data_IF_212545125838
#
_entry.id   IF_212545125838
#
_cell.length_a   1.000
_cell.length_b   1.000
_cell.length_c   1.000
_cell.angle_alpha   90.00
_cell.angle_beta   90.00
_cell.angle_gamma   90.00
#
_symmetry.space_group_name_H-M   'P 1'
#
loop_
_entity.id
_entity.type
_entity.pdbx_description
1 polymer ?
#
# COMPACT_ATOMS: atom_id res chain seq x y z
N UNK A 1 -6.85 16.32 0.29
CA UNK A 1 -7.84 15.63 1.44
C UNK A 1 -8.89 14.87 1.89
N UNK A 2 -10.07 15.88 2.06
CA UNK A 2 -11.14 15.47 1.46
C UNK A 2 -11.77 14.28 -0.09
N UNK A 3 -11.26 14.54 -0.57
CA UNK A 3 -11.61 13.23 -2.15
C UNK A 3 -10.59 12.46 -1.80
N UNK A 4 -10.09 11.69 -0.60
CA UNK A 4 -9.70 10.33 -0.36
C UNK A 4 -10.08 9.93 0.66
N UNK A 5 -10.04 10.50 1.57
CA UNK A 5 -11.35 9.80 3.01
C UNK A 5 -12.42 9.44 2.07
N UNK A 6 -13.09 10.25 1.46
CA UNK A 6 -14.41 9.94 0.68
C UNK A 6 -14.14 8.86 -0.31
N UNK A 7 -13.26 8.53 -0.81
CA UNK A 7 -12.78 7.49 -2.12
C UNK A 7 -12.81 5.80 -1.03
N UNK A 8 -12.55 6.07 0.14
CA UNK A 8 -12.55 4.81 1.52
C UNK A 8 -13.63 4.71 2.02
N UNK A 9 -14.64 5.94 2.22
CA UNK A 9 -15.85 5.79 2.53
C UNK A 9 -16.75 5.24 1.37
N UNK A 10 -16.53 5.70 0.36
CA UNK A 10 -17.50 5.19 -0.43
C UNK A 10 -17.19 3.51 -0.94
N UNK A 11 -16.13 3.57 -1.14
CA UNK A 11 -15.72 1.52 -0.71
C UNK A 11 -16.54 0.96 0.36
N UNK A 12 -16.31 1.10 1.19
CA UNK A 12 -16.90 0.66 2.49
C UNK A 12 -18.46 1.13 2.26
N UNK A 13 -18.86 2.04 2.15
CA UNK A 13 -20.71 1.84 1.77
C UNK A 13 -20.97 1.14 0.65
N UNK A 14 -20.02 0.76 -0.52
CA UNK A 14 -20.69 -0.20 -1.28
C UNK A 14 -20.55 -1.92 -0.88
N UNK A 15 -19.11 -1.88 -0.12
CA UNK A 15 -19.40 -3.13 0.89
C UNK A 15 -20.41 -3.40 1.67
N UNK A 16 -20.32 -2.73 2.63
CA UNK A 16 -21.76 -2.43 3.36
C UNK A 16 -23.29 -2.85 2.71
N UNK A 17 -23.44 -2.49 1.42
CA UNK A 17 -24.70 -2.70 0.89
C UNK A 17 -24.80 -3.86 0.23
N UNK A 18 -23.22 -4.60 -0.48
CA UNK A 18 -23.38 -6.00 -1.12
C UNK A 18 -23.19 -7.17 0.41
N UNK A 19 -23.04 -6.66 1.37
CA UNK A 19 -22.93 -7.57 2.71
C UNK A 19 -24.78 -7.55 3.22
N UNK A 20 -25.24 -6.57 2.96
CA UNK A 20 -27.11 -7.17 3.26
C UNK A 20 -27.39 -7.15 2.36
N UNK A 21 -27.04 -7.19 1.27
CA UNK A 21 -28.02 -7.47 0.12
C UNK A 21 -28.18 -8.96 0.05
N UNK A 22 -26.16 -9.87 -0.03
CA UNK A 22 -25.41 -10.37 -0.36
C UNK A 22 -25.08 -10.80 -1.61
N UNK A 23 -24.93 -9.94 -2.83
CA UNK A 23 -24.79 -9.79 -3.97
C UNK A 23 -23.25 -8.83 -4.49
N UNK A 24 -22.71 -9.31 -4.45
CA UNK A 24 -21.48 -8.68 -5.07
C UNK A 24 -21.90 -7.70 -6.59
N UNK A 25 -21.48 -6.08 -6.21
CA UNK A 25 -21.81 -5.16 -7.30
C UNK A 25 -20.23 -5.08 -8.18
N UNK A 26 -20.35 -4.70 -9.25
CA UNK A 26 -19.05 -4.73 -9.73
C UNK A 26 -18.69 -3.61 -9.93
N UNK A 27 -19.43 -2.87 -10.04
CA UNK A 27 -18.94 -1.08 -9.78
C UNK A 27 -17.75 -0.34 -9.07
N UNK A 28 -17.84 -0.99 -7.99
CA UNK A 28 -16.43 -1.17 -6.47
C UNK A 28 -15.51 -1.57 -7.54
N UNK A 29 -15.27 -1.88 -8.83
CA UNK A 29 -14.03 -2.08 -9.49
C UNK A 29 -13.25 -0.79 -9.77
N UNK A 30 -14.04 0.31 -10.23
CA UNK A 30 -13.77 1.43 -10.47
C UNK A 30 -13.33 2.20 -9.10
N UNK A 31 -14.25 1.95 -8.20
CA UNK A 31 -13.41 2.85 -7.18
C UNK A 31 -12.08 2.16 -6.43
N UNK A 32 -11.76 0.92 -6.60
CA UNK A 32 -10.67 0.63 -6.59
C UNK A 32 -9.57 0.20 -7.16
N UNK A 33 -9.53 0.65 -8.63
CA UNK A 33 -8.57 1.92 -9.72
C UNK A 33 -8.41 2.85 -9.28
N UNK A 34 -9.73 3.75 -8.75
CA UNK A 34 -9.04 5.34 -8.25
C UNK A 34 -7.88 5.13 -7.72
N UNK A 35 -7.78 4.13 -6.49
CA UNK A 35 -7.68 4.19 -4.79
C UNK A 35 -6.13 4.07 -5.15
N UNK A 36 -6.03 3.03 -6.38
CA UNK A 36 -5.17 2.37 -6.85
C UNK A 36 -4.12 3.47 -7.38
N UNK A 37 -4.65 3.98 -8.45
CA UNK A 37 -4.03 5.15 -9.14
C UNK A 37 -3.82 6.14 -8.25
N UNK A 38 -4.55 6.89 -7.04
CA UNK A 38 -4.06 7.55 -5.83
C UNK A 38 -2.54 7.09 -5.52
N UNK A 39 -2.89 5.84 -4.85
CA UNK A 39 -1.37 5.46 -4.11
C UNK A 39 -0.42 5.13 -5.04
N UNK A 40 -0.24 4.92 -6.31
CA UNK A 40 0.65 5.03 -7.32
C UNK A 40 1.32 6.24 -7.51
N UNK A 41 0.27 7.61 -7.60
CA UNK A 41 0.42 8.98 -7.61
C UNK A 41 1.29 9.16 -6.40
N UNK A 42 1.34 8.67 -5.66
CA UNK A 42 1.66 9.39 -3.97
C UNK A 42 2.95 8.46 -4.00
N UNK A 43 3.67 7.22 -4.44
CA UNK A 43 4.71 6.11 -4.74
C UNK A 43 5.27 7.29 -5.24
N UNK A 44 5.34 7.79 -6.47
CA UNK A 44 6.02 8.65 -7.73
C UNK A 44 6.37 9.78 -6.56
N UNK A 45 5.77 10.65 -5.97
CA UNK A 45 5.57 11.73 -5.36
C UNK A 45 6.63 11.49 -4.01
N UNK A 46 6.39 9.99 -3.24
CA UNK A 46 8.01 10.07 -2.26
C UNK A 46 9.36 9.24 -3.21
N UNK A 47 9.29 9.07 -4.02
CA UNK A 47 10.95 9.34 -5.00
C UNK A 47 11.46 10.47 -5.39
N UNK A 48 10.12 11.49 -5.72
CA UNK A 48 10.58 12.61 -6.07
C UNK A 48 10.69 14.32 -5.02
N UNK A 49 10.54 13.36 -3.94
CA UNK A 49 10.48 14.54 -2.69
C UNK A 49 11.97 14.48 -2.00
N UNK A 50 12.98 15.14 -2.68
CA UNK A 50 14.30 15.35 -2.86
C UNK A 50 14.39 16.52 -1.48
N UNK A 51 14.01 16.85 -1.00
CA UNK A 51 13.44 17.94 0.47
C UNK A 51 13.21 16.88 1.78
N UNK A 52 12.87 15.51 1.36
CA UNK A 52 13.10 14.45 2.98
C UNK A 52 14.05 13.43 3.08
N UNK A 53 14.37 13.54 4.32
CA UNK A 53 15.42 12.18 4.61
C UNK A 53 14.85 11.14 3.92
N UNK A 54 15.74 10.63 3.45
CA UNK A 54 16.01 9.17 2.33
C UNK A 54 14.96 7.81 3.51
N UNK A 55 15.41 7.84 4.36
CA UNK A 55 14.48 6.90 5.29
C UNK A 55 13.14 6.84 5.27
N UNK A 56 13.05 8.73 5.58
CA UNK A 56 10.93 8.57 5.62
C UNK A 56 10.68 8.77 4.60
N UNK A 57 10.78 8.96 3.33
CA UNK A 57 10.64 8.88 2.02
C UNK A 57 10.63 7.57 1.44
N UNK A 58 11.39 6.15 2.30
CA UNK A 58 11.48 5.17 1.90
C UNK A 58 10.20 4.34 2.79
N UNK A 59 10.32 5.05 3.98
CA UNK A 59 9.01 4.20 4.84
C UNK A 59 7.34 4.86 3.98
N UNK A 60 7.35 6.02 3.63
CA UNK A 60 6.02 6.31 3.02
C UNK A 60 5.88 5.68 1.83
N UNK A 61 7.22 5.32 0.76
CA UNK A 61 6.75 4.81 -0.36
C UNK A 61 5.96 3.39 -0.24
N UNK A 62 7.16 2.79 0.89
CA UNK A 62 6.87 1.37 1.47
C UNK A 62 5.11 1.28 1.25
N UNK A 63 4.65 2.04 2.41
CA UNK A 63 3.55 2.10 2.93
C UNK A 63 2.57 2.24 1.78
N UNK A 64 2.41 3.10 0.93
CA UNK A 64 1.80 3.38 -0.56
C UNK A 64 1.52 1.95 -1.45
N UNK A 65 3.06 1.75 -1.54
CA UNK A 65 3.16 0.07 -2.59
C UNK A 65 2.55 -1.33 -1.65
N UNK A 66 2.55 -1.30 -0.55
CA UNK A 66 2.15 -2.16 -0.03
C UNK A 66 0.17 -1.72 -0.18
N UNK A 67 -0.13 -1.02 0.10
CA UNK A 67 -1.21 -0.66 0.14
C UNK A 67 -2.24 -0.98 -1.33
N UNK A 68 -1.83 0.02 -2.27
CA UNK A 68 -1.93 -0.64 -3.65
C UNK A 68 -1.43 -1.57 -3.96
N UNK A 69 -0.87 -2.52 -3.88
CA UNK A 69 -1.19 -3.67 -4.26
C UNK A 69 -1.96 -4.96 -3.22
N UNK A 70 -2.46 -4.86 -2.06
CA UNK A 70 -3.11 -5.52 -1.53
C UNK A 70 -4.77 -5.10 -2.27
N UNK A 71 -4.85 -3.67 -2.76
CA UNK A 71 -5.77 -3.27 -3.24
C UNK A 71 -6.35 -3.93 -4.66
N UNK A 72 -4.80 -4.35 -6.02
CA UNK A 72 -4.50 -4.57 -7.12
C UNK A 72 -5.45 -6.40 -6.76
N UNK A 73 -4.28 -6.77 -5.66
CA UNK A 73 -5.23 -8.23 -5.39
C UNK A 73 -6.66 -8.47 -5.08
N UNK A 74 -6.79 -7.92 -4.22
CA UNK A 74 -8.73 -7.22 -3.89
C UNK A 74 -9.53 -7.07 -5.24
N UNK A 75 -8.90 -6.15 -6.19
CA UNK A 75 -9.69 -5.93 -6.99
C UNK A 75 -9.89 -6.99 -7.89
N UNK A 76 -8.44 -7.54 -8.35
CA UNK A 76 -8.74 -8.73 -8.91
C UNK A 76 -9.31 -10.03 -8.63
N UNK A 77 -9.57 -10.11 -7.27
CA UNK A 77 -10.44 -11.29 -6.99
C UNK A 77 -11.92 -10.70 -6.91
N UNK A 78 -12.07 -9.75 -6.56
CA UNK A 78 -13.91 -8.76 -6.90
C UNK A 78 -14.36 -9.08 -8.42
N UNK A 79 -13.37 -9.09 -9.24
CA UNK A 79 -13.59 -9.19 -10.92
C UNK A 79 -13.37 -10.90 -11.52
N UNK A 80 -13.48 -11.56 -10.38
CA UNK A 80 -13.32 -13.08 -10.87
C UNK A 80 -13.95 -13.80 -9.83
N UNK A 81 -14.44 -12.72 -8.57
CA UNK A 81 -15.47 -13.54 -7.86
C UNK A 81 -16.75 -14.37 -8.08
N UNK A 82 -17.38 -14.06 -9.39
CA UNK A 82 -18.48 -14.76 -9.97
C UNK A 82 -17.81 -16.67 -10.11
N UNK A 83 -16.90 -16.62 -11.00
CA UNK A 83 -16.00 -17.33 -11.58
C UNK A 83 -15.86 -17.97 -10.50
N UNK A 84 -15.03 -17.73 -9.01
CA UNK A 84 -14.39 -18.18 -8.11
C UNK A 84 -15.53 -18.54 -7.00
N UNK A 85 -16.91 -18.95 -7.33
CA UNK A 85 -18.10 -18.55 -6.06
C UNK A 85 -17.38 -17.86 -4.74
N UNK A 86 -16.78 -17.10 -5.28
CA UNK A 86 -16.09 -15.88 -3.74
C UNK A 86 -17.53 -14.72 -3.60
N UNK A 87 -18.46 -14.90 -4.17
CA UNK A 87 -19.73 -14.21 -3.73
C UNK A 87 -20.57 -15.21 -3.05
N UNK A 88 -20.59 -14.61 -1.84
CA UNK A 88 -20.36 -12.76 -1.43
C UNK A 88 -19.15 -12.87 -0.42
N UNK A 89 -18.65 -13.96 -0.18
CA UNK A 89 -17.28 -13.95 1.04
C UNK A 89 -16.32 -13.00 1.38
N UNK A 90 -15.74 -12.87 -0.13
CA UNK A 90 -14.85 -11.53 -1.03
C UNK A 90 -15.22 -10.30 -0.34
N UNK A 91 -16.85 -9.93 -0.10
CA UNK A 91 -17.03 -9.09 0.31
C UNK A 91 -16.57 -8.46 2.23
N UNK A 92 -16.83 -9.58 2.87
CA UNK A 92 -16.54 -10.01 4.18
C UNK A 92 -15.21 -9.50 4.53
N UNK A 93 -14.14 -10.66 3.73
CA UNK A 93 -12.71 -10.30 3.46
C UNK A 93 -12.50 -9.00 3.53
N UNK A 94 -13.07 -8.25 2.47
CA UNK A 94 -12.61 -6.78 1.88
C UNK A 94 -13.02 -6.14 2.99
N UNK A 95 -13.69 -6.05 3.77
CA UNK A 95 -14.66 -5.38 5.11
C UNK A 95 -13.57 -5.79 5.90
N UNK A 96 -12.71 -6.76 6.19
CA UNK A 96 -11.49 -6.43 7.38
C UNK A 96 -10.49 -6.14 7.05
N UNK A 97 -10.09 -5.89 5.56
CA UNK A 97 -9.14 -5.31 5.27
C UNK A 97 -9.33 -3.83 5.14
N UNK A 98 -10.43 -3.52 4.11
CA UNK A 98 -10.66 -1.66 4.02
C UNK A 98 -10.12 -0.86 5.12
N UNK A 99 -10.73 -1.03 5.93
CA UNK A 99 -10.78 -0.19 7.32
C UNK A 99 -9.41 0.19 7.39
N UNK A 100 -8.34 -1.20 7.54
CA UNK A 100 -7.23 -1.13 7.83
C UNK A 100 -6.35 0.13 6.73
N UNK A 101 -6.58 -0.59 5.70
CA UNK A 101 -6.11 0.41 4.78
C UNK A 101 -6.37 1.87 5.05
N UNK A 102 -7.24 2.60 5.41
CA UNK A 102 -8.30 3.69 5.28
C UNK A 102 -7.51 4.44 6.48
N UNK A 103 -7.24 3.39 7.27
CA UNK A 103 -6.44 3.81 9.11
C UNK A 103 -4.74 3.79 8.72
N UNK A 104 -4.34 3.28 7.85
CA UNK A 104 -3.19 3.71 7.92
C UNK A 104 -2.77 4.63 6.44
N UNK A 105 -3.90 4.98 5.91
CA UNK A 105 -3.63 6.11 4.76
C UNK A 105 -4.04 7.27 5.46
N UNK A 106 -5.08 7.53 6.33
CA UNK A 106 -5.21 8.66 7.25
C UNK A 106 -4.19 9.16 7.94
N UNK A 107 -3.26 8.21 8.64
CA UNK A 107 -2.11 8.29 9.42
C UNK A 107 -1.12 9.19 8.79
N UNK A 108 -0.42 8.47 7.56
CA UNK A 108 0.51 8.98 6.37
C UNK A 108 0.04 10.15 5.80
N UNK A 109 -0.64 10.24 5.32
CA UNK A 109 -1.07 11.32 4.40
C UNK A 109 -0.98 12.92 5.03
N UNK A 110 -1.06 13.40 5.91
CA UNK A 110 -0.66 14.26 6.59
C UNK A 110 0.19 14.77 6.81
N UNK A 111 1.28 13.52 7.20
CA UNK A 111 2.61 13.33 7.45
C UNK A 111 3.45 13.60 6.44
N UNK A 112 2.99 13.33 5.29
CA UNK A 112 4.19 13.48 4.17
C UNK A 112 3.42 14.79 3.71
N UNK A 113 2.48 15.73 3.90
CA UNK A 113 2.30 16.99 3.16
C UNK A 113 3.02 17.99 3.86
N UNK A 114 3.07 17.65 5.52
CA UNK A 114 3.70 18.19 6.03
C UNK A 114 4.90 18.52 5.76
N UNK A 115 5.68 19.27 5.03
CA UNK A 115 6.83 18.67 4.12
C UNK A 115 8.23 19.39 5.19
N UNK A 116 8.10 20.19 6.36
CA UNK A 116 8.55 20.55 7.59
C UNK A 116 8.20 19.42 8.46
N UNK A 117 7.18 18.49 8.18
CA UNK A 117 7.71 17.26 9.38
C UNK A 117 8.76 16.31 9.15
N UNK A 118 9.49 16.26 10.47
CA UNK A 118 10.53 14.82 10.36
C UNK A 118 9.88 13.93 10.99
N UNK A 119 10.07 12.88 10.65
CA UNK A 119 8.81 11.66 11.30
C UNK A 119 9.77 11.55 12.92
N UNK A 120 9.65 11.33 13.85
CA UNK A 120 10.35 10.91 15.07
C UNK A 120 10.11 9.56 15.06
N UNK A 121 11.00 8.38 15.87
CA UNK A 121 11.00 7.51 16.15
C UNK A 121 9.81 6.55 16.61
N UNK A 122 9.13 7.25 17.35
CA UNK A 122 7.58 6.90 17.77
C UNK A 122 6.54 6.77 16.80
N UNK A 123 6.68 7.95 15.96
CA UNK A 123 5.79 7.87 14.72
C UNK A 123 6.47 6.69 13.63
N UNK A 124 7.65 6.59 13.27
CA UNK A 124 8.38 5.71 12.63
C UNK A 124 7.57 4.44 13.23
N UNK A 125 7.71 4.08 13.72
CA UNK A 125 7.29 2.80 14.75
C UNK A 125 5.92 2.48 14.94
N UNK A 126 5.20 3.70 14.84
CA UNK A 126 3.66 3.96 15.11
C UNK A 126 3.21 3.37 13.27
N UNK A 127 3.81 3.67 12.13
CA UNK A 127 3.54 3.47 11.08
C UNK A 127 3.72 2.11 10.53
N UNK A 128 5.04 1.82 11.11
CA UNK A 128 5.60 0.15 10.65
C UNK A 128 4.23 -0.94 11.50
N UNK A 129 4.19 -0.54 12.96
CA UNK A 129 3.03 -1.11 13.36
C UNK A 129 2.09 -1.33 13.02
N UNK A 130 1.58 -0.15 12.37
CA UNK A 130 -0.02 -0.14 11.94
C UNK A 130 0.02 -0.99 10.24
N UNK A 131 1.33 -0.44 8.88
CA UNK A 131 1.49 -1.18 8.36
C UNK A 131 1.14 -2.85 8.69
N UNK A 132 1.90 -3.48 9.17
CA UNK A 132 2.54 -4.81 9.96
C UNK A 132 0.72 -5.32 9.96
N UNK A 133 0.02 -4.56 10.63
CA UNK A 133 -1.55 -4.93 10.78
C UNK A 133 -2.25 -4.94 9.80
N UNK A 134 -1.85 -4.26 8.88
CA UNK A 134 -2.93 -4.24 7.60
C UNK A 134 -1.85 -5.39 6.92
N UNK A 135 -0.71 -6.02 6.89
CA UNK A 135 -0.32 -6.94 6.36
C UNK A 135 -0.79 -7.98 6.85
N UNK A 136 -0.79 -8.32 8.01
CA UNK A 136 -1.35 -9.70 8.35
C UNK A 136 -2.73 -9.93 8.71
N UNK A 137 -4.00 -8.86 8.31
CA UNK A 137 -4.86 -8.82 7.67
C UNK A 137 -5.22 -9.34 6.39
N UNK A 138 -4.46 -8.81 5.69
CA UNK A 138 -4.71 -8.72 3.99
C UNK A 138 -3.87 -10.78 3.92
N UNK A 139 -3.34 -11.00 4.89
CA UNK A 139 -2.63 -12.44 4.64
C UNK A 139 -3.97 -13.47 5.23
N UNK A 140 -3.94 -13.12 6.60
CA UNK A 140 -5.57 -13.98 6.42
C UNK A 140 -6.54 -14.04 5.54
N UNK A 141 -6.93 -13.02 5.13
CA UNK A 141 -8.07 -13.06 3.94
C UNK A 141 -7.28 -13.21 2.64
N UNK A 142 -6.21 -13.72 2.28
CA UNK A 142 -5.78 -14.29 1.25
C UNK A 142 -5.58 -12.75 -0.06
N UNK A 143 -4.99 -12.05 0.86
CA UNK A 143 -5.17 -10.35 0.11
C UNK A 143 -3.89 -10.02 0.02
N UNK A 144 -2.95 -10.53 0.03
CA UNK A 144 -1.44 -10.25 0.47
C UNK A 144 -0.84 -10.38 -0.56
N UNK A 145 -0.05 -9.62 -1.39
CA UNK A 145 0.15 -10.42 -3.20
C UNK A 145 1.65 -11.41 -2.53
N UNK A 146 1.78 -11.78 -3.90
CA UNK A 146 2.71 -12.80 -4.23
C UNK A 146 4.35 -12.00 -3.93
N UNK A 147 5.31 -13.09 -3.68
CA UNK A 147 6.58 -12.22 -3.56
C UNK A 147 6.98 -12.28 -5.52
N UNK A 148 6.16 -12.70 -6.70
CA UNK A 148 6.88 -12.31 -7.52
C UNK A 148 5.68 -11.24 -8.15
N UNK A 149 4.93 -10.98 -7.28
CA UNK A 149 3.91 -9.56 -7.66
C UNK A 149 5.00 -8.50 -6.47
N UNK A 150 5.59 -8.77 -5.32
CA UNK A 150 6.29 -7.89 -5.17
C UNK A 150 7.47 -7.37 -5.53
N UNK A 151 8.03 -8.02 -6.45
CA UNK A 151 9.23 -7.82 -7.44
C UNK A 151 8.65 -7.43 -8.53
N UNK A 152 7.47 -7.09 -9.31
CA UNK A 152 6.80 -6.43 -10.48
C UNK A 152 7.46 -4.86 -10.12
N UNK A 153 8.15 -4.44 -11.11
CA UNK A 153 8.51 -3.10 -10.96
C UNK A 153 10.00 -2.77 -10.08
N UNK A 154 10.46 -3.49 -9.49
CA UNK A 154 11.94 -3.35 -9.00
C UNK A 154 12.83 -3.67 -10.41
N UNK A 155 13.09 -2.31 -10.59
CA UNK A 155 14.52 -2.52 -11.38
C UNK A 155 15.55 -3.24 -10.84
N UNK A 156 15.39 -4.87 -10.86
CA UNK A 156 16.77 -5.78 -10.79
C UNK A 156 18.13 -5.34 -10.59
N UNK A 157 18.35 -5.00 -11.79
CA UNK A 157 19.78 -4.27 -12.78
C UNK A 157 19.78 -3.09 -11.85
N UNK A 158 19.72 -1.81 -11.43
CA UNK A 158 19.34 -0.52 -11.20
C UNK A 158 19.74 -1.09 -9.80
N UNK A 159 19.26 -1.57 -8.47
CA UNK A 159 19.14 -2.62 -7.34
C UNK A 159 20.71 -3.28 -7.37
N UNK A 160 21.07 -4.07 -8.42
CA UNK A 160 22.54 -4.55 -8.49
C UNK A 160 23.56 -3.73 -8.65
N UNK A 161 23.37 -2.64 -9.65
CA UNK A 161 24.16 -1.51 -9.56
C UNK A 161 24.19 -0.71 -8.26
N UNK A 162 23.36 -0.29 -7.63
CA UNK A 162 23.62 0.37 -6.13
C UNK A 162 24.01 -0.56 -5.05
N UNK A 163 24.02 -2.32 -5.22
CA UNK A 163 24.77 -3.02 -4.46
C UNK A 163 26.06 -3.00 -4.58
N UNK A 164 26.28 -2.90 -5.82
CA UNK A 164 27.94 -3.29 -6.24
C UNK A 164 28.77 -2.13 -5.66
N UNK A 165 28.41 -0.92 -6.38
CA UNK A 165 28.32 0.71 -6.02
C UNK A 165 28.73 0.84 -4.29
N UNK A 166 28.04 0.50 -3.55
CA UNK A 166 28.00 -0.05 -2.19
C UNK A 166 28.87 -0.80 -1.28
N UNK A 167 29.00 -2.22 -2.14
CA UNK A 167 30.22 -3.16 -1.54
C UNK A 167 31.24 -2.15 -1.59
N UNK A 168 31.79 -1.78 -3.08
CA UNK A 168 33.19 -1.02 -3.75
C UNK A 168 33.05 -0.03 -2.81
N UNK A 169 32.36 1.12 -2.30
CA UNK A 169 32.86 1.84 -1.16
C UNK A 169 32.97 0.99 0.19
N UNK A 170 32.42 0.21 0.70
CA UNK A 170 32.59 -0.24 1.72
C UNK A 170 34.66 -1.02 1.13
N UNK A 171 34.62 -1.71 0.64
CA UNK A 171 35.85 -2.67 0.74
C UNK A 171 37.06 -1.44 0.80
N UNK A 172 36.60 -0.13 -0.24
CA UNK A 172 37.62 1.35 0.07
C UNK A 172 37.90 1.36 1.10
N UNK A 173 36.82 1.56 2.25
CA UNK A 173 37.22 1.79 3.41
C UNK A 173 37.69 1.01 4.35
N UNK A 174 37.90 -0.47 3.76
CA UNK A 174 38.48 -1.65 4.88
C UNK A 174 39.71 -1.87 4.18
N UNK A 175 40.12 -1.28 2.93
CA UNK A 175 41.96 -1.00 2.62
C UNK A 175 42.24 0.52 3.04
N UNK A 176 41.72 0.82 3.51
CA UNK A 176 42.38 2.12 4.02
C UNK A 176 42.61 2.57 5.63
N UNK A 177 42.71 1.33 5.95
CA UNK A 177 43.09 0.72 7.03
C UNK A 177 44.78 0.21 7.53
#
# INVERSE_FOLDING_TARGET
MEKVIGLFDSIFCKLGYMERTQKVDISILKDFELAENQLSEFEKACIEAKERKVEDAFLFFHVMRSSRMILEKMRRRFSEAEARHENPVIVDLSKMVVPRLNELYVMVLPLFYNKQHVLSESERGAILRRLKIVRDVASSTSMIPSVEDEKKGIMKSTLKKGFNNLADRLQLCVDEE
#
